data_IF_256683565672
#
_entry.id   IF_256683565672
#
_cell.length_a   1.000
_cell.length_b   1.000
_cell.length_c   1.000
_cell.angle_alpha   90.00
_cell.angle_beta   90.00
_cell.angle_gamma   90.00
#
_symmetry.space_group_name_H-M   'P 1'
#
loop_
_entity.id
_entity.type
_entity.pdbx_description
1 polymer ?
#
# COMPACT_ATOMS: atom_id res chain seq x y z
N UNK A 1 6.71 15.95 11.39
CA UNK A 1 5.06 16.46 9.73
C UNK A 1 5.31 14.88 9.30
N UNK A 2 3.77 14.53 8.23
CA UNK A 2 4.09 13.08 7.85
C UNK A 2 4.83 12.96 6.45
N UNK A 3 5.22 11.79 6.03
CA UNK A 3 6.13 11.65 5.17
C UNK A 3 4.82 11.59 3.83
N UNK A 4 5.16 12.72 2.70
CA UNK A 4 4.28 12.34 1.50
C UNK A 4 5.32 11.89 0.74
N UNK A 5 4.46 11.28 -0.50
CA UNK A 5 5.43 11.33 -1.71
C UNK A 5 4.04 10.97 -2.97
N UNK A 6 4.43 11.63 -3.89
CA UNK A 6 3.52 12.32 -4.90
C UNK A 6 4.04 10.90 -6.55
N UNK A 7 3.33 11.12 -6.84
CA UNK A 7 2.68 10.01 -8.27
C UNK A 7 3.20 11.05 -9.90
N UNK A 8 3.54 10.85 -10.70
CA UNK A 8 3.90 11.73 -11.88
C UNK A 8 3.10 12.38 -12.28
N UNK A 9 1.36 11.69 -11.77
CA UNK A 9 0.22 12.91 -11.93
C UNK A 9 0.13 14.18 -11.09
N UNK A 10 1.22 14.09 -9.96
CA UNK A 10 0.83 14.91 -9.23
C UNK A 10 0.40 14.62 -8.05
N UNK A 11 -0.62 13.77 -8.05
CA UNK A 11 -1.03 13.50 -6.39
C UNK A 11 -0.42 13.09 -5.66
N UNK A 12 -0.82 13.48 -4.26
CA UNK A 12 0.19 13.48 -3.19
C UNK A 12 -0.61 12.04 -2.24
N UNK A 13 0.28 11.57 -1.56
CA UNK A 13 0.12 10.48 -0.76
C UNK A 13 1.03 10.41 0.44
N UNK A 14 0.20 10.24 1.48
CA UNK A 14 0.42 10.26 3.08
C UNK A 14 1.09 8.94 3.03
N UNK A 15 2.42 8.69 3.52
CA UNK A 15 2.61 7.12 3.77
C UNK A 15 2.63 6.21 5.03
N UNK A 16 2.91 7.65 6.08
CA UNK A 16 2.92 7.34 7.46
C UNK A 16 1.32 7.10 8.40
N UNK A 17 0.53 7.01 7.14
CA UNK A 17 -0.96 6.50 7.94
C UNK A 17 -0.81 4.82 8.32
N UNK A 18 -1.50 4.47 9.56
CA UNK A 18 -1.64 3.76 10.49
C UNK A 18 -1.33 2.09 9.34
N UNK A 19 -2.70 2.00 8.61
CA UNK A 19 -3.09 1.60 7.43
C UNK A 19 -2.24 1.32 6.44
N UNK A 20 -2.13 0.38 5.46
CA UNK A 20 -2.38 -0.02 4.37
C UNK A 20 -3.06 -0.08 3.25
N UNK A 21 -3.11 1.31 2.32
CA UNK A 21 -4.18 1.43 1.50
C UNK A 21 -4.19 1.46 -0.13
N UNK A 22 -4.67 0.78 -0.74
CA UNK A 22 -4.36 0.79 -2.24
C UNK A 22 -5.36 2.35 -2.72
N UNK A 23 -5.38 3.31 -3.26
CA UNK A 23 -6.07 4.49 -3.91
C UNK A 23 -5.75 4.33 -5.62
N UNK A 24 -6.64 4.22 -6.36
CA UNK A 24 -6.28 4.81 -7.91
C UNK A 24 -6.09 6.02 -7.94
N UNK A 25 -5.16 6.37 -8.54
CA UNK A 25 -4.50 7.70 -9.27
C UNK A 25 -5.50 8.25 -10.76
N UNK A 26 -5.18 9.21 -11.18
CA UNK A 26 -5.65 9.93 -11.85
C UNK A 26 -5.18 9.49 -13.29
N UNK A 27 -3.97 9.19 -13.30
CA UNK A 27 -3.18 8.84 -14.41
C UNK A 27 -3.93 6.93 -15.02
N UNK A 28 -4.64 6.25 -13.98
CA UNK A 28 -5.24 4.86 -13.92
C UNK A 28 -4.67 4.18 -13.34
N UNK A 29 -3.13 4.43 -12.83
CA UNK A 29 -2.79 3.62 -11.77
C UNK A 29 -3.20 3.29 -10.47
N UNK A 30 -2.64 2.46 -10.00
CA UNK A 30 -2.95 2.41 -8.51
C UNK A 30 -1.59 2.29 -7.52
N UNK A 31 -1.78 2.84 -6.35
CA UNK A 31 -0.97 3.35 -5.65
C UNK A 31 -1.17 2.55 -3.90
N UNK A 32 -0.44 1.76 -3.56
CA UNK A 32 0.11 1.22 -2.63
C UNK A 32 0.22 2.01 -1.56
N UNK A 33 -0.07 2.66 -0.82
CA UNK A 33 0.53 3.40 0.42
C UNK A 33 0.47 3.46 1.84
N UNK A 34 1.05 3.65 2.20
CA UNK A 34 0.83 3.45 4.38
C UNK A 34 1.93 3.13 4.92
N UNK A 35 1.82 2.82 6.33
CA UNK A 35 2.97 1.87 6.88
C UNK A 35 4.17 2.11 6.20
N UNK A 36 4.62 3.30 6.12
CA UNK A 36 5.89 3.51 5.74
C UNK A 36 6.29 3.07 3.93
N UNK A 37 5.31 1.91 2.58
CA UNK A 37 5.30 2.02 2.07
C UNK A 37 4.66 2.84 1.27
N UNK A 38 5.60 3.02 -0.03
CA UNK A 38 4.98 3.84 -1.32
C UNK A 38 5.27 2.85 -2.78
N UNK A 39 4.05 2.32 -3.38
CA UNK A 39 4.59 1.33 -4.81
C UNK A 39 3.10 1.73 -5.73
N UNK A 40 3.99 2.01 -6.57
CA UNK A 40 2.63 1.75 -7.77
C UNK A 40 2.69 0.87 -9.01
N UNK A 41 1.21 0.63 -9.27
CA UNK A 41 1.08 -0.24 -10.04
C UNK A 41 -0.05 -0.37 -11.18
N UNK A 42 0.26 -1.21 -11.96
CA UNK A 42 -0.35 -1.00 -13.60
C UNK A 42 -1.88 -1.30 -13.16
N UNK A 43 -2.13 -2.61 -12.78
CA UNK A 43 -3.74 -2.76 -12.24
C UNK A 43 -4.22 -2.94 -10.48
N UNK A 44 -5.38 -3.04 -10.59
CA UNK A 44 -5.57 -3.60 -8.82
C UNK A 44 -5.37 -4.17 -8.60
N UNK A 45 -5.30 -5.57 -9.36
CA UNK A 45 -5.27 -6.95 -8.71
C UNK A 45 -3.88 -7.19 -8.53
N UNK A 46 -2.85 -6.64 -8.81
CA UNK A 46 -1.59 -6.29 -8.20
C UNK A 46 -0.99 -5.73 -7.45
N UNK A 47 -1.55 -4.50 -7.21
CA UNK A 47 -1.77 -3.75 -5.76
C UNK A 47 -2.09 -4.08 -4.67
N UNK A 48 -3.26 -5.16 -4.60
CA UNK A 48 -3.89 -5.97 -3.27
C UNK A 48 -3.25 -6.84 -3.36
N UNK A 49 -2.92 -7.61 -4.73
CA UNK A 49 -1.65 -8.65 -3.85
C UNK A 49 -0.49 -8.57 -3.23
N UNK A 50 0.68 -7.85 -3.48
CA UNK A 50 1.43 -6.88 -2.96
C UNK A 50 1.12 -6.73 -1.51
N UNK A 51 -0.32 -5.66 -1.25
CA UNK A 51 -1.24 -5.21 -0.01
C UNK A 51 -1.28 -6.63 1.08
N UNK A 52 -1.99 -7.89 0.01
CA UNK A 52 -2.05 -9.10 1.16
C UNK A 52 -0.75 -9.80 1.44
N UNK A 53 0.35 -9.91 0.78
CA UNK A 53 1.85 -9.99 1.14
C UNK A 53 2.25 -9.21 2.18
N UNK A 54 3.12 -8.12 2.44
CA UNK A 54 2.96 -7.38 3.60
C UNK A 54 2.34 -7.77 4.90
N UNK A 55 0.73 -7.36 4.46
CA UNK A 55 -0.14 -7.59 5.70
C UNK A 55 0.63 -8.92 6.43
N UNK A 56 0.43 -10.09 5.51
CA UNK A 56 1.11 -11.36 6.08
C UNK A 56 2.30 -11.13 6.46
N UNK A 57 3.25 -10.95 6.24
CA UNK A 57 4.53 -10.45 6.48
C UNK A 57 5.19 -9.95 7.86
N UNK A 58 4.20 -9.16 8.08
CA UNK A 58 4.25 -7.96 8.90
C UNK A 58 3.32 -8.53 10.17
N UNK A 59 2.72 -9.60 10.44
CA UNK A 59 1.67 -10.25 11.74
C UNK A 59 0.54 -9.76 11.10
N UNK A 60 -0.10 -9.26 10.43
CA UNK A 60 -1.43 -9.53 9.94
C UNK A 60 -2.49 -10.32 10.18
N UNK A 61 -1.33 -11.66 9.80
CA UNK A 61 -1.98 -13.33 10.48
C UNK A 61 -1.75 -13.79 12.04
N UNK A 62 -2.40 -12.78 12.20
CA UNK A 62 -2.97 -13.71 13.72
C UNK A 62 -3.30 -15.38 13.83
N UNK A 63 -2.25 -15.94 13.79
CA UNK A 63 -2.00 -16.94 14.21
C UNK A 63 -2.78 -18.76 13.74
N UNK A 64 -1.38 -18.95 12.91
CA UNK A 64 -2.19 -20.41 12.25
C UNK A 64 -0.78 -21.54 12.59
N UNK A 65 0.18 -20.99 13.66
CA UNK A 65 1.36 -21.97 13.83
C UNK A 65 1.08 -22.54 15.83
N UNK A 66 0.55 -23.42 15.81
CA UNK A 66 0.34 -24.12 16.98
C UNK A 66 0.40 -25.26 16.88
N UNK A 67 1.45 -25.98 16.89
CA UNK A 67 1.93 -27.26 17.02
C UNK A 67 1.63 -28.21 16.83
#
# INVERSE_FOLDING_TARGET
MPRLRATDSGQVYNVDIPELRVTRDTDGIYVLHGRGHFMTFQTREEAFEHKREIEAATGGGSNWIKK
#
